data_IF_577268805518
#
_entry.id   IF_577268805518
#
_cell.length_a   1.000
_cell.length_b   1.000
_cell.length_c   1.000
_cell.angle_alpha   90.00
_cell.angle_beta   90.00
_cell.angle_gamma   90.00
#
_symmetry.space_group_name_H-M   'P 1'
#
loop_
_entity.id
_entity.type
_entity.pdbx_description
1 polymer ?
#
# COMPACT_ATOMS: atom_id res chain seq x y z
N UNK A 1 16.66 -21.65 -17.94
CA UNK A 1 15.05 -20.80 -17.83
C UNK A 1 14.44 -20.80 -16.37
N UNK A 2 15.09 -19.23 -16.07
CA UNK A 2 14.53 -19.27 -14.71
C UNK A 2 12.75 -18.68 -14.28
N UNK A 3 12.40 -19.16 -13.41
CA UNK A 3 10.97 -18.78 -12.84
C UNK A 3 10.95 -17.21 -13.20
N UNK A 4 11.72 -16.28 -12.59
CA UNK A 4 12.10 -15.00 -12.41
C UNK A 4 11.98 -14.92 -14.14
N UNK A 5 12.41 -15.32 -15.34
CA UNK A 5 12.32 -14.96 -16.35
C UNK A 5 10.92 -14.84 -17.26
N UNK A 6 10.33 -16.05 -16.50
CA UNK A 6 8.59 -16.30 -16.96
C UNK A 6 7.88 -15.50 -16.31
N UNK A 7 8.38 -15.02 -15.03
CA UNK A 7 7.35 -13.93 -14.48
C UNK A 7 7.26 -12.49 -15.68
N UNK A 8 8.39 -12.12 -15.99
CA UNK A 8 8.53 -11.10 -16.38
C UNK A 8 8.72 -10.46 -18.25
N UNK A 9 8.30 -11.79 -18.53
CA UNK A 9 8.65 -11.56 -20.45
C UNK A 9 7.35 -11.48 -20.96
N UNK A 10 6.22 -11.50 -20.58
CA UNK A 10 5.09 -10.90 -21.48
C UNK A 10 3.68 -10.68 -20.83
N UNK A 11 3.06 -9.42 -20.99
CA UNK A 11 1.90 -8.62 -20.79
C UNK A 11 0.68 -8.95 -21.17
N UNK A 12 1.42 -10.33 -22.64
CA UNK A 12 -0.25 -11.01 -22.94
C UNK A 12 -0.30 -12.48 -22.37
N UNK A 13 0.52 -12.83 -21.90
CA UNK A 13 0.61 -14.54 -20.96
C UNK A 13 0.38 -14.06 -19.81
N UNK A 14 0.52 -13.36 -19.23
CA UNK A 14 -0.10 -12.89 -17.95
C UNK A 14 -1.72 -13.10 -17.82
N UNK A 15 -2.59 -12.45 -18.98
CA UNK A 15 -3.52 -12.85 -18.79
C UNK A 15 -4.54 -13.68 -19.22
N UNK A 16 -3.16 -14.98 -19.54
CA UNK A 16 -3.99 -16.55 -19.52
C UNK A 16 -3.20 -17.35 -18.36
N UNK A 17 -2.57 -16.65 -17.60
CA UNK A 17 -2.53 -17.27 -16.12
C UNK A 17 -3.54 -17.40 -15.10
N UNK A 18 -4.46 -16.48 -15.54
CA UNK A 18 -5.62 -15.56 -14.46
C UNK A 18 -6.67 -16.28 -14.49
N UNK A 19 -6.84 -17.62 -15.34
CA UNK A 19 -8.76 -18.30 -14.58
C UNK A 19 -8.88 -19.01 -13.50
N UNK A 20 -7.81 -19.93 -13.24
CA UNK A 20 -7.63 -20.18 -11.55
C UNK A 20 -6.82 -20.84 -11.06
N UNK A 21 -4.94 -20.55 -11.88
CA UNK A 21 -3.96 -21.29 -11.17
C UNK A 21 -3.88 -20.58 -9.61
N UNK A 22 -3.97 -19.31 -9.44
CA UNK A 22 -3.34 -18.10 -8.05
C UNK A 22 -3.14 -18.68 -7.33
N UNK A 23 -4.45 -19.86 -6.86
CA UNK A 23 -4.13 -20.54 -5.57
C UNK A 23 -2.87 -21.30 -5.41
N UNK A 24 -2.95 -22.36 -6.34
CA UNK A 24 -2.22 -23.16 -6.27
C UNK A 24 -0.53 -22.86 -6.00
N UNK A 25 -0.37 -21.56 -6.71
CA UNK A 25 0.90 -20.61 -7.01
C UNK A 25 0.81 -20.59 -5.65
N UNK A 26 -0.01 -19.39 -5.63
CA UNK A 26 0.00 -18.82 -4.08
C UNK A 26 0.30 -19.91 -2.73
N UNK A 27 -0.02 -21.08 -2.99
CA UNK A 27 -0.04 -22.02 -1.71
C UNK A 27 1.67 -22.57 -1.89
N UNK A 28 2.32 -22.47 -3.31
CA UNK A 28 3.82 -22.90 -3.02
C UNK A 28 4.41 -21.33 -2.33
N UNK A 29 4.11 -20.70 -3.04
CA UNK A 29 5.29 -19.38 -2.30
C UNK A 29 4.90 -19.46 -1.15
N UNK A 30 4.09 -19.40 -0.38
CA UNK A 30 3.74 -19.67 1.42
C UNK A 30 4.18 -20.80 1.86
N UNK A 31 4.71 -21.66 1.46
CA UNK A 31 5.98 -22.44 1.34
C UNK A 31 7.01 -22.23 1.23
N UNK A 32 7.37 -21.30 0.37
CA UNK A 32 8.72 -21.32 -0.31
C UNK A 32 9.00 -19.83 0.86
N UNK A 33 8.38 -18.75 1.33
CA UNK A 33 8.92 -18.16 2.03
C UNK A 33 9.31 -18.07 3.12
N UNK A 34 8.75 -19.33 3.84
CA UNK A 34 9.38 -19.73 5.04
C UNK A 34 10.82 -20.47 5.29
N UNK A 35 11.20 -20.93 3.38
CA UNK A 35 12.99 -20.96 3.23
C UNK A 35 13.87 -19.76 3.21
N UNK A 36 13.63 -18.32 2.80
CA UNK A 36 13.82 -17.47 2.77
C UNK A 36 14.31 -16.80 3.55
N UNK A 37 16.14 -16.41 3.55
CA UNK A 37 16.89 -16.19 4.93
C UNK A 37 17.85 -15.39 4.18
N UNK A 38 17.54 -14.93 3.04
CA UNK A 38 18.80 -13.65 2.61
C UNK A 38 17.99 -12.47 1.61
N UNK A 39 18.62 -11.74 1.37
CA UNK A 39 17.90 -10.20 1.27
C UNK A 39 18.34 -10.87 -0.22
N UNK A 40 18.71 -11.15 -1.18
CA UNK A 40 18.78 -11.49 -2.61
C UNK A 40 17.66 -12.38 -3.13
N UNK A 41 17.21 -13.06 -1.98
CA UNK A 41 16.51 -14.08 -2.46
C UNK A 41 14.86 -13.31 -2.42
N UNK A 42 14.81 -13.00 -0.80
CA UNK A 42 13.84 -11.80 -0.37
C UNK A 42 13.03 -10.80 -1.76
N UNK A 43 14.53 -9.84 -2.24
CA UNK A 43 14.17 -9.22 -3.19
C UNK A 43 13.55 -10.04 -4.23
N UNK A 44 14.04 -10.94 -5.23
CA UNK A 44 13.45 -11.45 -6.60
C UNK A 44 11.76 -12.08 -5.96
N UNK A 45 11.76 -12.73 -4.69
CA UNK A 45 10.32 -13.22 -4.53
C UNK A 45 9.63 -11.81 -4.18
N UNK A 46 9.73 -10.69 -3.91
CA UNK A 46 8.97 -9.80 -4.07
C UNK A 46 8.47 -9.17 -5.29
N UNK A 47 9.33 -9.11 -6.07
CA UNK A 47 9.37 -8.76 -7.56
C UNK A 47 8.38 -9.71 -8.32
N UNK A 48 8.44 -11.06 -7.80
CA UNK A 48 7.46 -11.87 -8.24
C UNK A 48 5.87 -11.52 -7.48
N UNK A 49 5.74 -11.37 -6.32
CA UNK A 49 4.45 -11.14 -5.50
C UNK A 49 3.49 -9.98 -5.84
N UNK A 50 4.63 -8.94 -6.08
CA UNK A 50 3.96 -7.63 -6.01
C UNK A 50 2.96 -7.32 -7.05
N UNK A 51 3.44 -8.05 -8.39
CA UNK A 51 2.47 -7.55 -9.54
C UNK A 51 1.21 -8.63 -9.40
N UNK A 52 1.90 -9.98 -8.70
CA UNK A 52 0.45 -10.48 -8.24
C UNK A 52 -0.78 -10.00 -7.29
N UNK A 53 -0.12 -9.39 -6.46
CA UNK A 53 -0.79 -8.79 -5.35
C UNK A 53 -1.34 -7.44 -6.17
N UNK A 54 -1.00 -6.84 -7.02
CA UNK A 54 -1.32 -5.73 -7.70
C UNK A 54 -2.36 -6.03 -8.56
N UNK A 55 -2.44 -7.13 -9.55
CA UNK A 55 -3.12 -7.72 -10.65
C UNK A 55 -4.34 -8.31 -10.07
N UNK A 56 -4.21 -8.80 -8.46
CA UNK A 56 -5.34 -9.62 -8.10
C UNK A 56 -6.33 -8.77 -6.94
N UNK A 57 -6.55 -7.29 -7.80
CA UNK A 57 -6.94 -6.79 -7.20
C UNK A 57 -8.88 -6.80 -6.89
N UNK A 58 -8.67 -7.48 -8.18
CA UNK A 58 -10.00 -7.93 -8.84
C UNK A 58 -10.63 -9.33 -7.77
N UNK A 59 -9.67 -9.98 -7.20
CA UNK A 59 -9.68 -11.65 -6.39
C UNK A 59 -9.22 -11.03 -4.94
N UNK A 60 -9.79 -10.48 -3.87
CA UNK A 60 -10.04 -9.89 -2.89
C UNK A 60 -8.83 -11.03 -2.08
N UNK A 61 -9.55 -12.21 -1.96
CA UNK A 61 -8.78 -13.85 -1.54
C UNK A 61 -7.19 -13.62 -2.08
N UNK A 62 -6.61 -13.64 -3.50
CA UNK A 62 -5.74 -13.40 -4.21
C UNK A 62 -4.73 -12.43 -3.73
N UNK A 63 -5.50 -11.05 -3.52
CA UNK A 63 -4.67 -10.10 -3.19
C UNK A 63 -4.50 -10.07 -2.09
N UNK A 64 -5.34 -10.74 -0.82
CA UNK A 64 -4.57 -10.76 0.73
C UNK A 64 -4.19 -11.61 1.23
N UNK A 65 -3.72 -12.59 -0.06
CA UNK A 65 -3.06 -13.75 0.62
C UNK A 65 -1.95 -13.35 -0.25
N UNK A 66 -1.71 -12.62 -1.25
CA UNK A 66 -0.27 -12.12 -1.67
C UNK A 66 0.80 -11.42 -0.73
N UNK A 67 -0.47 -10.34 -0.16
CA UNK A 67 0.23 -9.56 0.53
C UNK A 67 0.67 -10.10 2.02
N UNK A 68 -0.33 -10.99 2.64
CA UNK A 68 0.12 -11.69 3.70
C UNK A 68 1.85 -12.79 3.61
N UNK A 69 2.06 -13.31 2.29
CA UNK A 69 3.10 -13.68 2.14
C UNK A 69 4.14 -12.84 1.88
N UNK A 70 4.28 -11.84 1.67
CA UNK A 70 4.69 -10.43 1.74
C UNK A 70 5.13 -10.26 2.61
N UNK A 71 4.26 -9.93 3.83
CA UNK A 71 4.93 -9.58 4.68
C UNK A 71 5.20 -10.25 5.70
N UNK A 72 5.55 -12.15 5.51
CA UNK A 72 6.44 -12.61 6.34
C UNK A 72 7.66 -12.57 5.55
N UNK A 73 7.89 -11.79 4.36
CA UNK A 73 9.47 -11.93 3.77
C UNK A 73 10.34 -10.53 3.95
N UNK A 74 9.25 -9.74 4.81
CA UNK A 74 9.70 -8.06 4.66
C UNK A 74 10.98 -7.77 5.84
N UNK A 75 10.86 -8.93 6.64
CA UNK A 75 11.99 -8.58 7.85
C UNK A 75 13.26 -9.27 7.57
N UNK A 76 13.15 -9.87 6.56
CA UNK A 76 14.55 -10.45 5.62
C UNK A 76 14.92 -9.37 4.62
N UNK A 77 14.11 -8.64 3.68
CA UNK A 77 14.10 -8.07 2.83
C UNK A 77 15.02 -7.00 2.91
N UNK A 78 15.24 -6.09 4.66
CA UNK A 78 15.73 -4.81 4.80
C UNK A 78 15.28 -3.47 4.15
N UNK A 79 15.66 -2.27 4.47
CA UNK A 79 15.15 -1.27 4.20
C UNK A 79 15.17 -0.53 2.71
N UNK A 80 16.04 -1.19 1.91
CA UNK A 80 15.57 -0.76 0.34
C UNK A 80 15.19 -0.95 -0.76
N UNK A 81 13.89 -1.78 0.00
CA UNK A 81 12.72 -2.62 -0.87
C UNK A 81 11.39 -1.46 -0.76
N UNK A 82 11.62 -0.85 0.61
CA UNK A 82 10.39 -0.12 1.06
C UNK A 82 9.55 0.29 0.18
N UNK A 83 10.51 1.19 -0.38
CA UNK A 83 9.72 2.01 -1.97
C UNK A 83 8.77 1.39 -2.78
N UNK A 84 9.52 0.47 -3.53
CA UNK A 84 9.18 -0.08 -4.05
C UNK A 84 7.62 -0.93 -3.83
N UNK A 85 8.02 -1.13 -2.84
CA UNK A 85 6.22 -2.34 -1.82
C UNK A 85 5.36 -0.45 -1.57
N UNK A 86 5.96 0.64 -1.24
CA UNK A 86 4.82 1.44 -0.94
C UNK A 86 4.32 1.91 -2.34
N UNK A 87 5.00 2.00 -3.63
CA UNK A 87 4.48 2.31 -4.88
C UNK A 87 3.49 1.40 -5.36
N UNK A 88 4.01 0.16 -4.71
CA UNK A 88 2.48 -0.99 -5.00
C UNK A 88 1.26 -0.73 -4.69
N UNK A 89 1.28 -0.84 -3.21
CA UNK A 89 0.12 -0.88 -2.16
C UNK A 89 -0.35 0.29 -2.25
N UNK A 90 0.40 1.39 -2.81
CA UNK A 90 -0.30 2.72 -3.41
C UNK A 90 -1.51 2.62 -4.19
N UNK A 91 -1.58 1.65 -5.32
CA UNK A 91 -2.13 1.67 -6.81
C UNK A 91 -3.25 0.33 -6.09
N UNK A 92 -3.06 -0.48 -5.01
CA UNK A 92 -3.79 -1.26 -4.38
C UNK A 92 -5.02 -0.49 -3.58
N UNK A 93 -4.50 0.81 -2.54
CA UNK A 93 -5.44 1.34 -1.99
C UNK A 93 -6.14 2.44 -2.73
N UNK A 94 -6.36 3.11 -3.58
CA UNK A 94 -7.02 3.78 -4.58
C UNK A 94 -8.04 2.71 -4.93
N UNK A 95 -9.01 1.85 -4.91
CA UNK A 95 -9.78 0.68 -5.51
C UNK A 95 -9.78 -0.36 -4.26
N UNK A 96 -9.00 -0.93 -3.83
CA UNK A 96 -9.34 -2.27 -2.64
C UNK A 96 -10.41 -1.78 -2.09
N UNK A 97 -11.06 -2.96 -1.57
CA UNK A 97 -11.91 -3.39 -0.61
C UNK A 97 -11.57 -3.20 0.48
N UNK A 98 -12.30 -2.97 1.95
CA UNK A 98 -11.64 -2.92 3.18
C UNK A 98 -10.59 -4.17 3.71
N UNK A 99 -11.10 -5.53 3.68
CA UNK A 99 -10.39 -6.52 3.88
C UNK A 99 -8.81 -6.46 2.98
N UNK A 100 -8.40 -5.63 1.71
CA UNK A 100 -7.38 -5.71 1.36
C UNK A 100 -6.82 -4.53 1.73
N UNK A 101 -7.11 -2.99 2.14
CA UNK A 101 -6.74 -2.55 3.10
C UNK A 101 -6.60 -2.51 4.27
N UNK A 102 -7.26 -3.81 5.35
CA UNK A 102 -6.47 -4.03 5.95
C UNK A 102 -5.19 -4.87 6.26
N UNK A 103 -5.65 -5.87 5.04
CA UNK A 103 -4.23 -6.26 4.67
C UNK A 103 -2.86 -5.59 4.34
N UNK A 104 -2.98 -4.41 3.52
CA UNK A 104 -2.24 -3.73 3.48
C UNK A 104 -1.77 -3.05 4.66
N UNK A 105 -2.46 -2.52 5.64
CA UNK A 105 -2.13 -1.84 6.89
C UNK A 105 -1.20 -2.80 8.18
N UNK A 106 -1.64 -3.92 7.91
CA UNK A 106 -0.90 -5.52 8.10
C UNK A 106 0.81 -5.06 7.89
N UNK A 107 0.84 -5.24 6.42
CA UNK A 107 2.19 -5.08 5.69
C UNK A 107 2.56 -3.87 6.08
N UNK A 108 1.96 -2.66 6.00
CA UNK A 108 2.76 -1.05 6.16
C UNK A 108 3.13 -1.43 7.94
N UNK A 109 2.73 -2.11 8.94
CA UNK A 109 3.25 -2.17 10.27
C UNK A 109 4.05 -3.09 10.17
N UNK A 110 4.55 -4.20 9.48
CA UNK A 110 5.83 -5.03 8.73
C UNK A 110 6.78 -4.06 8.61
N UNK A 111 6.78 -3.60 7.43
CA UNK A 111 7.38 -2.51 7.09
C UNK A 111 7.91 -1.49 8.25
N UNK A 112 7.37 -0.98 9.05
CA UNK A 112 7.70 0.35 9.85
C UNK A 112 8.14 -0.21 10.99
N UNK A 113 8.36 -1.99 11.35
CA UNK A 113 8.91 -2.32 11.86
C UNK A 113 10.31 -2.60 11.65
N UNK A 114 10.81 -2.82 10.45
CA UNK A 114 11.54 -2.69 9.48
C UNK A 114 12.72 -1.43 9.86
N UNK A 115 11.60 -0.46 9.39
CA UNK A 115 12.19 1.05 8.88
C UNK A 115 11.24 1.97 9.89
N UNK A 116 11.37 2.13 11.02
CA UNK A 116 10.88 3.34 11.77
C UNK A 116 10.55 4.55 11.04
N UNK A 117 11.14 4.99 9.75
CA UNK A 117 10.72 6.17 9.20
C UNK A 117 9.42 6.20 9.08
N UNK A 118 8.76 4.89 9.04
CA UNK A 118 7.36 4.87 7.94
C UNK A 118 6.07 4.69 9.10
N UNK A 119 6.85 4.24 10.28
CA UNK A 119 5.58 4.09 11.76
C UNK A 119 4.35 4.89 11.52
N UNK A 120 5.16 6.20 11.06
CA UNK A 120 3.43 7.14 11.26
C UNK A 120 2.59 7.67 10.22
N UNK A 121 3.63 7.29 8.99
CA UNK A 121 2.47 6.70 7.82
C UNK A 121 2.08 5.68 7.90
N UNK A 122 2.27 4.21 8.18
CA UNK A 122 1.36 3.28 8.94
C UNK A 122 0.77 3.74 9.33
N UNK A 123 0.73 4.08 10.61
CA UNK A 123 -0.40 4.01 11.80
C UNK A 123 -1.27 4.87 11.45
N UNK A 124 -1.05 6.16 10.33
CA UNK A 124 -2.33 6.85 9.93
C UNK A 124 -2.67 6.46 8.88
N UNK A 125 -2.42 5.50 8.46
CA UNK A 125 -3.27 4.50 6.94
C UNK A 125 -4.38 3.70 7.97
N UNK A 126 -3.36 3.45 8.96
CA UNK A 126 -4.40 2.00 9.58
C UNK A 126 -5.14 3.10 10.25
N UNK A 127 -5.00 4.24 11.04
CA UNK A 127 -6.35 4.49 11.61
C UNK A 127 -7.36 5.24 10.36
N UNK A 128 -7.01 5.47 8.63
CA UNK A 128 -7.74 6.20 7.69
C UNK A 128 -8.79 4.67 7.72
N UNK A 129 -8.62 3.28 7.89
CA UNK A 129 -8.92 2.57 7.90
C UNK A 129 -9.56 1.30 8.89
N UNK A 130 -9.45 2.50 10.22
CA UNK A 130 -10.09 1.67 11.62
C UNK A 130 -11.61 1.40 11.30
N UNK A 131 -11.66 0.26 11.81
CA UNK A 131 -12.92 -0.58 11.77
C UNK A 131 -13.86 -0.29 13.40
N UNK A 132 -15.23 -0.19 13.20
CA UNK A 132 -16.18 -0.48 14.02
C UNK A 132 -15.88 -1.25 15.06
N UNK A 133 -16.15 -1.33 16.29
CA UNK A 133 -15.78 -2.51 17.44
C UNK A 133 -17.54 -3.05 17.34
N UNK A 134 -18.40 -2.14 16.80
CA UNK A 134 -20.07 -2.17 17.42
C UNK A 134 -20.66 -3.19 15.48
N UNK A 135 -20.17 -2.66 14.57
CA UNK A 135 -20.50 -2.72 13.39
C UNK A 135 -19.74 -3.83 12.44
N UNK A 136 -19.74 -4.84 12.20
CA UNK A 136 -19.19 -5.39 11.29
C UNK A 136 -19.06 -5.16 9.93
N UNK A 137 -17.67 -4.78 9.35
CA UNK A 137 -17.01 -4.37 8.35
C UNK A 137 -17.59 -2.87 8.18
N UNK A 138 -17.79 -1.93 8.97
CA UNK A 138 -18.39 -0.52 9.38
C UNK A 138 -16.54 -0.26 9.60
N UNK A 139 -16.69 1.23 9.26
CA UNK A 139 -15.62 1.85 9.45
C UNK A 139 -15.89 2.41 10.61
N UNK A 140 -14.95 2.65 11.77
CA UNK A 140 -14.94 3.83 12.64
C UNK A 140 -14.53 5.02 12.44
N UNK A 141 -15.56 6.31 12.62
CA UNK A 141 -16.05 7.24 11.78
C UNK A 141 -14.97 8.22 12.84
N UNK A 142 -14.95 8.43 13.98
CA UNK A 142 -14.81 9.07 14.58
C UNK A 142 -13.05 8.99 14.41
N UNK A 143 -12.35 7.35 14.73
CA UNK A 143 -11.09 7.43 14.17
C UNK A 143 -10.67 8.31 13.14
N UNK A 144 -11.26 7.35 11.73
CA UNK A 144 -10.81 8.12 10.25
C UNK A 144 -11.15 9.91 10.46
N UNK A 145 -12.66 10.33 10.64
CA UNK A 145 -12.05 11.96 10.97
C UNK A 145 -10.83 12.30 11.65
N UNK A 146 -10.58 11.90 12.80
CA UNK A 146 -9.23 12.51 13.38
C UNK A 146 -7.78 11.99 12.76
N UNK A 147 -8.03 10.64 12.12
CA UNK A 147 -6.70 10.66 11.13
C UNK A 147 -6.71 11.41 9.96
N UNK A 148 -8.03 12.18 9.30
CA UNK A 148 -7.46 13.33 8.36
C UNK A 148 -7.39 14.29 8.97
N UNK A 149 -7.47 15.02 10.03
CA UNK A 149 -7.46 16.22 10.80
C UNK A 149 -6.10 16.45 10.74
N UNK A 150 -5.15 14.71 11.11
CA UNK A 150 -3.32 15.12 10.53
C UNK A 150 -3.02 15.23 9.33
N UNK A 151 -3.69 15.10 8.30
CA UNK A 151 -3.40 15.38 6.78
C UNK A 151 -3.29 16.72 6.38
N UNK A 152 -2.24 17.82 6.71
CA UNK A 152 -1.98 18.92 6.29
C UNK A 152 -0.63 19.20 5.43
N UNK A 153 -0.71 20.80 5.45
CA UNK A 153 1.02 20.89 4.94
C UNK A 153 1.75 20.55 5.73
N UNK A 154 1.74 20.69 6.58
CA UNK A 154 3.38 20.02 7.99
C UNK A 154 3.37 18.88 8.21
N UNK A 155 2.42 17.77 7.72
CA UNK A 155 2.41 16.42 7.34
C UNK A 155 3.14 16.10 5.80
N UNK A 156 3.28 17.32 4.80
CA UNK A 156 3.70 16.96 4.12
C UNK A 156 5.03 16.96 4.04
N UNK A 157 5.16 18.03 4.77
CA UNK A 157 7.04 18.53 4.80
C UNK A 157 7.65 17.64 5.30
N UNK A 158 7.00 17.00 6.35
CA UNK A 158 7.75 15.64 6.83
C UNK A 158 7.95 14.01 6.48
N UNK A 159 7.23 14.00 5.41
CA UNK A 159 7.04 12.86 4.87
C UNK A 159 8.16 12.80 3.28
N UNK A 160 8.57 11.32 3.12
CA UNK A 160 8.83 11.28 1.58
C UNK A 160 7.98 11.48 0.69
N UNK A 161 8.41 11.74 -0.43
CA UNK A 161 7.41 11.68 -2.11
C UNK A 161 7.18 9.99 -1.77
N UNK A 162 7.17 8.81 -1.58
CA UNK A 162 6.88 7.80 -1.51
C UNK A 162 5.76 7.44 -0.39
N UNK A 163 5.93 7.81 0.82
CA UNK A 163 4.90 7.93 2.06
C UNK A 163 4.02 8.94 1.72
N UNK A 164 3.97 10.18 0.67
CA UNK A 164 2.67 11.22 0.87
C UNK A 164 2.02 10.21 -0.84
N UNK A 165 2.58 9.43 -1.24
CA UNK A 165 1.70 8.88 -2.58
C UNK A 165 0.72 7.67 -1.94
N UNK A 166 0.78 7.40 -0.82
CA UNK A 166 0.33 5.71 -0.04
C UNK A 166 -0.65 7.33 0.81
N UNK A 167 -0.80 7.91 1.26
CA UNK A 167 -1.59 8.82 1.55
C UNK A 167 -2.72 9.49 0.87
N UNK A 168 -2.12 10.01 -0.45
CA UNK A 168 -2.76 10.60 -1.25
C UNK A 168 -3.67 9.49 -2.29
N UNK A 169 -2.98 8.45 -2.58
CA UNK A 169 -3.55 7.18 -2.75
C UNK A 169 -5.30 6.69 -2.06
N UNK A 170 -4.99 6.90 -0.85
CA UNK A 170 -6.10 6.42 -0.22
C UNK A 170 -6.82 7.44 -0.10
N UNK A 171 -6.32 8.99 0.14
CA UNK A 171 -7.21 9.79 -0.51
C UNK A 171 -8.32 10.15 -1.45
N UNK A 172 -7.82 9.50 -2.61
CA UNK A 172 -8.47 9.52 -4.15
C UNK A 172 -9.33 8.25 -3.94
N UNK A 173 -9.42 7.35 -2.86
CA UNK A 173 -9.86 6.08 -2.86
C UNK A 173 -11.45 6.43 -1.88
N UNK A 174 -11.16 7.72 -1.00
CA UNK A 174 -12.43 7.95 -0.46
C UNK A 174 -12.82 9.43 -1.03
N UNK A 175 -12.39 10.19 -2.42
CA UNK A 175 -12.97 10.95 -2.79
C UNK A 175 -14.33 10.35 -3.73
N UNK A 176 -13.92 8.92 -4.13
CA UNK A 176 -14.95 8.18 -4.53
C UNK A 176 -16.26 7.69 -3.40
N UNK A 177 -15.74 7.72 -2.68
CA UNK A 177 -17.05 7.22 -1.07
C UNK A 177 -18.19 7.95 -1.45
N UNK A 178 -19.02 7.06 -1.13
CA UNK A 178 -20.72 7.14 -1.27
C UNK A 178 -20.67 8.12 0.21
N UNK A 179 -20.28 7.72 1.20
CA UNK A 179 -20.05 8.93 2.39
C UNK A 179 -19.90 10.55 1.53
N UNK A 180 -20.65 11.26 2.21
CA UNK A 180 -20.09 12.61 1.96
C UNK A 180 -18.55 13.42 3.19
N UNK A 181 -19.01 13.15 3.92
CA UNK A 181 -17.82 13.53 5.10
C UNK A 181 -16.71 12.91 4.58
N UNK A 182 -16.55 11.73 4.30
CA UNK A 182 -15.16 11.16 3.93
C UNK A 182 -15.13 11.85 2.46
N UNK A 183 -15.56 11.64 1.65
CA UNK A 183 -15.33 12.42 0.53
C UNK A 183 -15.42 14.41 0.79
N UNK A 184 -15.78 14.69 1.68
CA UNK A 184 -14.54 16.27 2.03
C UNK A 184 -13.75 16.44 2.81
N UNK A 185 -13.10 14.99 3.47
CA UNK A 185 -11.71 14.91 4.35
C UNK A 185 -10.54 14.58 3.44
N UNK A 186 -11.12 13.39 2.60
CA UNK A 186 -10.20 13.49 1.25
C UNK A 186 -9.92 14.53 0.73
N UNK A 187 -10.94 15.37 0.14
CA UNK A 187 -10.97 16.56 -0.25
C UNK A 187 -9.84 17.73 -0.11
N UNK A 188 -10.17 17.75 1.12
CA UNK A 188 -9.26 18.39 1.86
C UNK A 188 -7.99 18.05 2.03
N UNK A 189 -7.72 16.88 1.82
CA UNK A 189 -6.23 16.85 2.16
C UNK A 189 -5.43 16.71 0.55
N UNK A 190 -6.64 16.56 -0.01
CA UNK A 190 -5.80 16.84 -1.70
C UNK A 190 -5.19 18.13 -1.78
N UNK A 191 -6.11 19.16 -1.37
CA UNK A 191 -5.90 20.67 -1.33
C UNK A 191 -4.60 20.72 -0.73
N UNK A 192 -5.13 20.81 0.46
CA UNK A 192 -3.65 20.78 1.40
C UNK A 192 -2.01 20.45 0.95
N UNK A 193 -2.18 19.24 -0.15
CA UNK A 193 -1.23 19.04 -0.59
C UNK A 193 -0.73 20.16 -2.24
N UNK A 194 -1.51 20.40 -2.64
CA UNK A 194 -1.45 21.42 -3.84
C UNK A 194 -1.03 22.73 -3.41
N UNK A 195 -1.76 23.01 -1.77
CA UNK A 195 -0.78 24.07 -0.99
C UNK A 195 0.30 24.32 -0.49
N UNK A 196 0.62 23.13 -0.42
CA UNK A 196 2.33 22.58 0.01
C UNK A 196 2.81 22.66 -1.32
N UNK A 197 2.44 21.56 -2.30
CA UNK A 197 3.80 22.09 -3.45
C UNK A 197 3.37 23.17 -4.03
N UNK A 198 2.69 24.08 -3.81
CA UNK A 198 2.82 25.55 -4.66
C UNK A 198 3.64 26.44 -3.59
N UNK A 199 3.84 26.23 -2.50
CA UNK A 199 4.70 26.74 -1.26
C UNK A 199 6.25 26.18 -1.61
N UNK A 200 6.29 24.61 -2.29
CA UNK A 200 7.25 24.47 -2.94
C UNK A 200 8.45 25.24 -3.81
N UNK A 201 6.87 25.70 -5.14
CA UNK A 201 7.24 26.40 -6.32
C UNK A 201 8.16 27.75 -6.14
N UNK A 202 7.05 28.15 -5.30
CA UNK A 202 7.66 29.79 -4.94
C UNK A 202 8.56 29.94 -3.94
N UNK A 203 9.38 28.62 -3.20
CA UNK A 203 10.77 29.21 -2.82
C UNK A 203 11.60 28.87 -3.50
N UNK A 204 11.36 28.12 -4.56
CA UNK A 204 12.65 27.74 -5.68
C UNK A 204 12.64 29.03 -6.36
N UNK A 205 11.96 29.79 -6.91
CA UNK A 205 12.06 30.73 -7.60
C UNK A 205 12.52 32.08 -7.12
N UNK A 206 12.56 32.33 -6.05
CA UNK A 206 13.43 33.18 -4.94
C UNK A 206 14.54 33.23 -4.65
N UNK A 207 15.22 31.39 -5.16
CA UNK A 207 16.61 31.24 -5.02
C UNK A 207 17.83 30.98 -6.39
N UNK A 208 16.62 31.39 -7.34
CA UNK A 208 17.37 31.76 -8.62
C UNK A 208 17.41 33.20 -9.51
#
# INVERSE_FOLDING_TARGET
DSLHHLFHLNPEKKRKLLKHPGETVLRVFKLLSKFIKNQSAAKKFVDILLPLACDGIKNSDVCTEALKILKEVIPVLGCGSASKILKAVSAILISARLDVRLSVCDMLDALAESDSSLRSMADLVCDLNATSAVEIDALDFDKVINAYDRINEDYFKGVREDQAIVILSHCIFDMMSEDLTLRQRAYGSLVSFIDFSALLFNKREKHE
#
